data_IF_564831369902
#
_entry.id   IF_564831369902
#
_cell.length_a   1.000
_cell.length_b   1.000
_cell.length_c   1.000
_cell.angle_alpha   90.00
_cell.angle_beta   90.00
_cell.angle_gamma   90.00
#
_symmetry.space_group_name_H-M   'P 1'
#
loop_
_entity.id
_entity.type
_entity.pdbx_description
1 polymer ?
#
# COMPACT_ATOMS: atom_id res chain seq x y z
N UNK A 1 1.98 -9.94 -5.12
CA UNK A 1 2.64 -9.90 -4.03
C UNK A 1 1.70 -10.63 -3.78
N UNK A 2 2.27 -11.41 -2.61
CA UNK A 2 0.63 -12.18 -1.42
C UNK A 2 -0.05 -11.33 -0.95
N UNK A 3 -1.40 -11.87 -1.00
CA UNK A 3 -2.38 -11.21 -0.05
C UNK A 3 -2.56 -12.54 1.38
N UNK A 4 -3.23 -11.37 2.40
CA UNK A 4 -4.14 -12.86 3.28
C UNK A 4 -5.48 -11.88 3.85
N UNK A 5 -6.28 -10.94 3.28
CA UNK A 5 -7.32 -10.26 3.27
C UNK A 5 -8.38 -11.43 3.85
N UNK A 6 -9.05 -10.58 5.49
CA UNK A 6 -9.88 -10.98 5.87
C UNK A 6 -11.59 -11.63 4.96
N UNK A 7 -11.96 -12.64 5.11
CA UNK A 7 -13.31 -12.81 4.64
C UNK A 7 -14.07 -11.59 4.46
N UNK A 8 -14.33 -10.69 5.51
CA UNK A 8 -15.76 -9.80 4.89
C UNK A 8 -14.91 -9.14 3.96
N UNK A 9 -14.02 -8.55 3.89
CA UNK A 9 -13.01 -7.48 3.00
C UNK A 9 -13.10 -8.19 1.40
N UNK A 10 -13.20 -9.82 1.25
CA UNK A 10 -12.76 -10.43 -0.14
C UNK A 10 -14.45 -10.48 -0.71
N UNK A 11 -15.20 -10.54 0.34
CA UNK A 11 -16.66 -10.61 0.11
C UNK A 11 -17.16 -9.96 -0.57
N UNK A 12 -16.69 -8.21 -0.39
CA UNK A 12 -16.93 -7.09 -0.75
C UNK A 12 -16.75 -6.66 -1.59
N UNK A 13 -17.21 -6.58 -3.28
CA UNK A 13 -16.94 -5.99 -4.87
C UNK A 13 -15.73 -4.89 -4.48
N UNK A 14 -15.32 -4.16 -3.47
CA UNK A 14 -14.30 -3.23 -3.34
C UNK A 14 -13.15 -3.70 -3.09
N UNK A 15 -13.13 -4.53 -1.49
CA UNK A 15 -12.29 -5.57 -1.42
C UNK A 15 -11.54 -6.54 -2.25
N UNK A 16 -12.24 -7.54 -3.12
CA UNK A 16 -11.98 -8.15 -3.93
C UNK A 16 -11.32 -7.14 -5.03
N UNK A 17 -11.63 -6.31 -5.66
CA UNK A 17 -10.89 -5.38 -6.74
C UNK A 17 -9.71 -5.06 -6.30
N UNK A 18 -9.51 -4.75 -4.46
CA UNK A 18 -8.17 -3.81 -3.88
C UNK A 18 -7.52 -4.98 -4.08
N UNK A 19 -7.88 -6.33 -3.58
CA UNK A 19 -6.79 -7.10 -3.40
C UNK A 19 -5.86 -7.89 -5.18
N UNK A 20 -7.21 -7.76 -5.58
CA UNK A 20 -6.83 -8.00 -6.94
C UNK A 20 -5.62 -7.06 -7.25
N UNK A 21 -5.95 -5.67 -7.18
CA UNK A 21 -5.04 -4.70 -7.73
C UNK A 21 -3.40 -4.42 -7.07
N UNK A 22 -3.69 -4.60 -5.78
CA UNK A 22 -2.89 -5.21 -4.88
C UNK A 22 -1.76 -6.33 -5.40
N UNK A 23 -2.53 -7.23 -5.83
CA UNK A 23 -1.72 -8.27 -6.15
C UNK A 23 -0.59 -8.52 -7.69
N UNK A 24 -1.14 -7.23 -8.44
CA UNK A 24 -0.19 -7.18 -9.48
C UNK A 24 0.94 -6.33 -8.98
N UNK A 25 1.18 -5.97 -8.18
CA UNK A 25 2.85 -5.41 -7.54
C UNK A 25 3.70 -6.54 -7.69
N UNK A 26 4.68 -6.76 -8.54
CA UNK A 26 5.66 -7.33 -8.83
C UNK A 26 6.98 -6.79 -7.75
N UNK A 27 6.75 -6.07 -7.25
CA UNK A 27 7.95 -5.30 -6.83
C UNK A 27 9.41 -5.11 -7.46
N UNK A 28 8.81 -4.68 -8.87
CA UNK A 28 9.77 -3.85 -9.75
C UNK A 28 10.53 -2.36 -9.07
N UNK A 29 9.43 -1.47 -8.72
CA UNK A 29 10.04 -0.34 -8.02
C UNK A 29 9.64 1.00 -9.35
N UNK A 30 9.05 0.22 -10.35
CA UNK A 30 8.96 1.40 -11.15
C UNK A 30 7.69 2.25 -11.13
N UNK A 31 7.19 2.08 -10.35
CA UNK A 31 6.06 3.51 -9.48
C UNK A 31 7.28 3.98 -8.52
N UNK A 32 8.11 4.05 -7.65
CA UNK A 32 8.87 4.86 -6.55
C UNK A 32 9.78 6.04 -7.69
N UNK A 33 9.97 5.31 -9.14
CA UNK A 33 10.88 6.21 -9.49
C UNK A 33 9.91 7.70 -10.02
N UNK A 34 8.70 7.27 -10.35
CA UNK A 34 7.49 8.29 -10.83
C UNK A 34 7.06 9.27 -9.63
N UNK A 35 7.06 8.48 -8.24
CA UNK A 35 6.51 9.16 -7.11
C UNK A 35 7.36 10.56 -6.66
N UNK A 36 6.79 11.77 -6.50
CA UNK A 36 7.19 12.61 -6.17
C UNK A 36 8.14 12.83 -4.68
N UNK A 37 7.04 12.21 -4.05
CA UNK A 37 7.76 12.08 -2.43
C UNK A 37 8.58 11.03 -2.46
N UNK A 38 8.98 10.05 -3.19
CA UNK A 38 9.83 8.90 -2.65
C UNK A 38 11.32 9.55 -3.72
N UNK A 39 11.48 10.91 -4.53
CA UNK A 39 12.52 11.16 -5.14
C UNK A 39 12.71 12.02 -4.32
N UNK A 40 11.81 12.73 -3.65
CA UNK A 40 12.49 13.86 -2.59
C UNK A 40 13.34 13.26 -1.29
N UNK A 41 12.86 12.32 -0.84
CA UNK A 41 12.64 11.73 0.59
C UNK A 41 13.63 10.61 0.67
N UNK A 42 13.52 9.92 -0.38
CA UNK A 42 14.18 8.48 -0.61
C UNK A 42 13.96 7.27 0.71
N UNK A 43 13.12 7.76 1.05
CA UNK A 43 11.84 6.41 2.44
C UNK A 43 11.19 5.73 1.35
N UNK A 44 11.56 4.40 1.21
CA UNK A 44 10.50 3.84 0.18
C UNK A 44 9.64 3.54 1.12
N UNK A 45 9.02 3.33 1.86
CA UNK A 45 7.58 3.58 3.21
C UNK A 45 6.98 4.98 2.90
N UNK A 46 7.63 6.23 2.36
CA UNK A 46 6.57 7.33 1.61
C UNK A 46 6.38 6.89 0.67
N UNK A 47 6.79 6.10 -0.32
CA UNK A 47 6.88 5.60 -1.82
C UNK A 47 5.33 4.85 -1.79
N UNK A 48 4.48 4.56 -3.33
CA UNK A 48 3.57 4.54 -3.44
C UNK A 48 3.42 2.75 -3.51
N UNK A 49 4.32 2.07 -3.85
CA UNK A 49 5.17 0.71 -3.22
C UNK A 49 4.93 0.51 -2.03
N UNK A 50 5.30 1.56 -1.04
CA UNK A 50 5.16 1.64 0.80
C UNK A 50 4.10 1.43 1.26
N UNK A 51 3.25 2.59 0.14
CA UNK A 51 1.79 2.55 1.18
C UNK A 51 1.18 1.48 0.62
N UNK A 52 0.87 1.11 -0.35
CA UNK A 52 -0.40 0.12 -1.09
C UNK A 52 0.46 -1.30 0.03
N UNK A 53 1.44 -1.57 0.41
CA UNK A 53 2.48 -2.36 1.27
C UNK A 53 1.95 -2.24 3.08
N UNK A 54 1.67 -1.15 3.11
CA UNK A 54 1.47 -1.03 4.49
C UNK A 54 -0.04 -1.25 4.92
N UNK A 55 -0.72 -0.46 3.82
CA UNK A 55 -2.19 -0.64 3.69
C UNK A 55 -2.86 -2.05 3.59
N UNK A 56 -2.15 -2.75 2.92
CA UNK A 56 -2.71 -4.11 2.91
C UNK A 56 -1.93 -4.23 4.35
N UNK A 57 -0.62 -4.86 5.10
CA UNK A 57 -0.94 -4.96 5.95
C UNK A 57 -1.54 -4.33 7.26
N UNK A 58 -2.39 -3.17 7.29
CA UNK A 58 -3.05 -2.89 7.81
C UNK A 58 -5.14 -3.57 7.92
N UNK A 59 -5.01 -3.90 6.74
CA UNK A 59 -6.08 -4.62 6.10
C UNK A 59 -5.93 -6.08 6.85
N UNK A 60 -5.22 -7.09 6.89
CA UNK A 60 -4.20 -8.35 6.77
C UNK A 60 -5.02 -8.51 8.39
N UNK A 61 -4.09 -7.61 9.27
CA UNK A 61 -4.06 -7.90 10.65
C UNK A 61 -5.04 -7.15 11.46
N UNK A 62 -5.81 -6.20 10.76
CA UNK A 62 -7.01 -4.89 11.47
C UNK A 62 -6.27 -3.88 12.06
N UNK A 63 -4.79 -3.98 12.24
CA UNK A 63 -3.86 -3.55 13.06
C UNK A 63 -3.38 -2.15 12.24
N UNK A 64 -3.52 -0.73 12.67
CA UNK A 64 -3.26 0.44 12.01
C UNK A 64 -1.90 0.78 12.98
N UNK A 65 -0.65 0.57 12.18
CA UNK A 65 0.76 1.25 12.36
C UNK A 65 1.01 2.41 12.47
N UNK A 66 0.90 3.16 13.92
CA UNK A 66 1.12 4.74 13.78
C UNK A 66 1.69 5.24 12.71
N UNK A 67 3.03 5.01 12.58
CA UNK A 67 3.98 5.15 11.33
C UNK A 67 2.80 5.41 9.95
N UNK A 68 1.91 4.61 10.12
CA UNK A 68 1.28 4.58 8.92
C UNK A 68 0.65 5.96 8.43
N UNK A 69 -0.01 6.73 9.70
CA UNK A 69 -0.35 7.96 8.92
C UNK A 69 0.48 8.89 8.59
N UNK A 70 1.63 9.06 8.97
CA UNK A 70 3.15 10.17 8.97
C UNK A 70 3.04 9.71 7.27
N UNK A 71 3.07 8.18 7.01
CA UNK A 71 3.27 7.88 5.55
C UNK A 71 2.67 8.86 4.86
N UNK A 72 1.57 8.10 5.11
CA UNK A 72 -0.03 8.59 4.13
C UNK A 72 -0.01 10.50 4.04
N UNK A 73 0.27 10.79 5.32
CA UNK A 73 0.34 12.23 4.98
C UNK A 73 1.33 12.90 4.24
N UNK A 74 1.96 12.33 4.30
CA UNK A 74 3.77 12.95 3.21
C UNK A 74 2.85 12.94 1.65
N UNK A 75 1.59 12.55 1.01
CA UNK A 75 1.64 12.06 0.00
C UNK A 75 1.47 13.57 -0.91
N UNK A 76 2.37 13.58 -1.57
CA UNK A 76 2.16 14.58 -2.36
C UNK A 76 1.66 14.11 -4.14
N UNK A 77 1.05 15.38 -4.39
CA UNK A 77 0.15 15.29 -5.65
C UNK A 77 0.77 15.21 -7.08
#
# INVERSE_FOLDING_TARGET
>A
MQTRFPEPVRASARGAAVEQNVRKCVHCGFCNVTCPTFQLRRDELDGPRGRIYQIKQAIETGVVAPSLQTHLDRCLT
#
